data_IF_281720470903
#
_entry.id   IF_281720470903
#
_cell.length_a   1.000
_cell.length_b   1.000
_cell.length_c   1.000
_cell.angle_alpha   90.00
_cell.angle_beta   90.00
_cell.angle_gamma   90.00
#
_symmetry.space_group_name_H-M   'P 1'
#
loop_
_entity.id
_entity.type
_entity.pdbx_description
1 polymer ?
#
# COMPACT_ATOMS: atom_id res chain seq x y z
N UNK A 1 20.18 -13.94 8.43
CA UNK A 1 19.43 -12.56 7.54
C UNK A 1 19.19 -11.54 8.55
N UNK A 2 20.02 -10.21 8.94
CA UNK A 2 19.47 -9.17 9.55
C UNK A 2 17.76 -8.77 9.33
N UNK A 3 16.93 -8.19 10.37
CA UNK A 3 15.88 -8.33 10.26
C UNK A 3 15.48 -7.37 9.20
N UNK A 4 16.39 -6.76 8.84
CA UNK A 4 16.01 -5.35 7.85
C UNK A 4 15.65 -6.19 6.16
N UNK A 5 16.22 -7.07 6.10
CA UNK A 5 15.95 -7.85 5.33
C UNK A 5 14.83 -8.66 5.28
N UNK A 6 13.70 -8.91 6.37
CA UNK A 6 12.57 -9.54 6.00
C UNK A 6 11.55 -8.00 6.13
N UNK A 7 12.34 -7.02 6.74
CA UNK A 7 11.09 -5.84 6.51
C UNK A 7 11.14 -5.66 5.23
N UNK A 8 12.13 -5.65 4.26
CA UNK A 8 11.92 -4.58 2.68
C UNK A 8 12.12 -6.01 2.03
N UNK A 9 11.58 -7.44 2.08
CA UNK A 9 11.35 -8.52 1.67
C UNK A 9 9.32 -8.24 1.56
N UNK A 10 8.75 -8.17 2.90
CA UNK A 10 7.59 -8.25 3.09
C UNK A 10 7.60 -6.36 2.62
N UNK A 11 7.92 -5.29 2.36
CA UNK A 11 7.48 -4.24 1.97
C UNK A 11 7.51 -4.65 0.43
N UNK A 12 8.46 -4.59 -0.08
CA UNK A 12 8.86 -5.05 -1.79
C UNK A 12 7.29 -5.89 -2.52
N UNK A 13 7.16 -7.29 -2.04
CA UNK A 13 6.35 -8.20 -2.20
C UNK A 13 4.92 -7.47 -2.12
N UNK A 14 4.71 -7.12 -0.78
CA UNK A 14 2.87 -6.18 -0.44
C UNK A 14 3.02 -4.71 -1.61
N UNK A 15 3.80 -3.95 -2.02
CA UNK A 15 3.71 -3.66 -2.70
C UNK A 15 3.61 -3.94 -4.44
N UNK A 16 4.25 -4.39 -4.68
CA UNK A 16 3.96 -5.56 -5.75
C UNK A 16 3.19 -6.18 -6.13
N UNK A 17 2.43 -6.72 -5.21
CA UNK A 17 0.88 -7.68 -4.99
C UNK A 17 0.03 -6.35 -5.68
N UNK A 18 0.12 -4.77 -4.20
CA UNK A 18 -0.83 -4.23 -4.51
C UNK A 18 -0.89 -3.51 -5.13
N UNK A 19 0.06 -3.20 -6.13
CA UNK A 19 0.10 -2.36 -7.59
C UNK A 19 -0.16 -3.02 -8.83
N UNK A 20 -0.14 -4.78 -8.95
CA UNK A 20 -0.33 -5.03 -9.90
C UNK A 20 -1.78 -5.25 -9.58
N UNK A 21 -2.63 -5.60 -8.82
CA UNK A 21 -4.02 -5.52 -8.68
C UNK A 21 -4.96 -4.54 -8.88
N UNK A 22 -3.88 -3.41 -8.63
CA UNK A 22 -4.87 -2.23 -8.47
C UNK A 22 -4.28 -1.85 -10.11
N UNK A 23 -3.87 -2.05 -11.15
CA UNK A 23 -3.32 -1.32 -12.36
C UNK A 23 -4.32 -2.98 -12.82
N UNK A 24 -4.37 -3.90 -12.82
CA UNK A 24 -5.45 -4.76 -13.32
C UNK A 24 -6.37 -4.93 -12.83
N UNK A 25 -6.59 -4.58 -12.35
CA UNK A 25 -9.12 -4.22 -12.06
C UNK A 25 -8.89 -3.06 -12.58
N UNK A 26 -8.05 -2.15 -12.53
CA UNK A 26 -8.25 -0.66 -13.51
C UNK A 26 -8.13 -0.44 -14.59
N UNK A 27 -7.65 -1.69 -15.77
CA UNK A 27 -7.28 -2.06 -17.18
C UNK A 27 -8.60 -3.08 -17.36
N UNK A 28 -9.20 -3.91 -16.43
CA UNK A 28 -10.29 -4.38 -16.91
C UNK A 28 -11.34 -3.70 -16.24
N UNK A 29 -11.19 -2.23 -16.46
CA UNK A 29 -12.66 -1.51 -16.04
C UNK A 29 -13.61 -1.74 -14.67
N UNK A 30 -13.05 -2.60 -13.92
CA UNK A 30 -13.75 -3.12 -12.41
C UNK A 30 -13.46 -1.79 -11.21
N UNK A 31 -12.65 -1.38 -11.23
CA UNK A 31 -12.38 -0.54 -10.10
C UNK A 31 -11.34 0.65 -10.40
N UNK A 32 -11.82 2.14 -9.99
CA UNK A 32 -10.89 3.32 -10.73
C UNK A 32 -10.04 3.18 -10.12
N UNK A 33 -8.87 3.54 -10.16
CA UNK A 33 -7.60 3.89 -9.64
C UNK A 33 -7.97 4.90 -7.94
N UNK A 34 -8.94 5.57 -7.74
CA UNK A 34 -9.04 6.48 -7.14
C UNK A 34 -9.82 6.17 -5.70
N UNK A 35 -10.43 4.68 -6.06
CA UNK A 35 -10.97 3.74 -5.15
C UNK A 35 -9.57 2.52 -4.83
N UNK A 36 -8.92 2.38 -6.18
CA UNK A 36 -7.78 1.27 -5.52
C UNK A 36 -7.16 2.02 -4.38
N UNK A 37 -6.45 3.72 -4.43
CA UNK A 37 -5.56 3.79 -3.26
C UNK A 37 -6.32 4.21 -1.90
N UNK A 38 -8.04 4.12 -1.69
CA UNK A 38 -8.26 3.79 -0.80
C UNK A 38 -8.42 2.69 0.34
N UNK A 39 -8.39 1.64 -1.16
CA UNK A 39 -8.42 0.23 -0.28
C UNK A 39 -6.94 0.20 -0.12
N UNK A 40 -6.01 0.14 -0.95
CA UNK A 40 -4.71 0.48 -0.28
C UNK A 40 -4.35 0.91 0.77
N UNK A 41 -4.54 1.96 0.96
CA UNK A 41 -4.10 3.19 2.22
C UNK A 41 -4.91 2.22 3.62
N UNK A 42 -6.41 1.69 3.42
CA UNK A 42 -6.50 0.57 4.47
C UNK A 42 -6.02 -0.58 4.79
N UNK A 43 -5.90 -1.25 3.32
CA UNK A 43 -4.68 -2.50 3.68
C UNK A 43 -3.33 -2.08 4.36
N UNK A 44 -2.42 -0.82 4.30
CA UNK A 44 -1.64 -0.64 4.87
C UNK A 44 -1.37 -0.85 6.17
N UNK A 45 -2.05 -0.46 7.25
CA UNK A 45 -2.45 -0.57 9.10
C UNK A 45 -2.72 -2.16 8.55
N UNK A 46 -3.51 -2.52 8.21
CA UNK A 46 -3.72 -3.95 8.47
C UNK A 46 -2.66 -5.09 7.76
N UNK A 47 -1.90 -4.53 7.09
CA UNK A 47 -0.53 -5.62 6.52
C UNK A 47 0.81 -5.09 7.47
N UNK A 48 0.84 -3.73 8.55
CA UNK A 48 1.66 -3.73 9.58
C UNK A 48 1.61 -4.39 10.63
N UNK A 49 0.38 -4.43 11.06
CA UNK A 49 0.05 -4.86 12.24
C UNK A 49 -0.26 -6.42 12.60
N UNK A 50 -0.42 -7.10 11.30
CA UNK A 50 -0.07 -8.46 11.11
C UNK A 50 1.90 -9.03 11.19
N UNK A 51 2.37 -8.15 10.35
CA UNK A 51 3.02 -8.12 9.76
C UNK A 51 4.34 -8.11 11.27
N UNK A 52 3.71 -7.08 12.08
CA UNK A 52 4.46 -6.68 13.21
C UNK A 52 4.28 -7.58 14.61
N UNK A 53 3.23 -8.32 13.96
CA UNK A 53 2.83 -9.23 15.19
C UNK A 53 3.72 -10.50 15.06
N UNK A 54 3.99 -10.86 13.95
CA UNK A 54 5.21 -12.02 13.53
C UNK A 54 6.77 -11.66 13.62
N UNK A 55 6.90 -10.53 13.35
CA UNK A 55 7.94 -9.67 13.93
C UNK A 55 8.14 -9.80 14.99
N UNK A 56 7.39 -9.20 15.75
CA UNK A 56 7.86 -9.05 17.03
C UNK A 56 7.85 -10.46 17.72
N UNK A 57 6.76 -11.25 18.15
CA UNK A 57 7.04 -12.71 18.30
C UNK A 57 8.40 -13.24 18.01
N UNK A 58 9.01 -12.99 16.64
CA UNK A 58 10.11 -13.59 16.18
C UNK A 58 11.34 -13.12 16.58
N UNK A 59 10.99 -12.03 17.12
CA UNK A 59 12.92 -10.99 17.36
C UNK A 59 12.19 -11.34 19.51
N UNK A 60 10.95 -11.82 20.28
CA UNK A 60 10.98 -12.04 21.43
C UNK A 60 11.77 -13.67 21.80
N UNK A 61 10.95 -14.45 20.94
CA UNK A 61 11.99 -15.87 20.42
C UNK A 61 13.32 -15.72 20.63
N UNK A 62 13.66 -14.98 20.08
CA UNK A 62 15.35 -14.88 19.87
C UNK A 62 15.98 -14.36 20.88
N UNK A 63 15.35 -13.92 22.09
CA UNK A 63 15.49 -13.08 23.17
C UNK A 63 15.43 -11.32 23.06
N UNK A 64 15.17 -10.90 22.04
CA UNK A 64 15.17 -9.39 21.75
C UNK A 64 13.95 -8.81 22.44
N UNK A 65 14.22 -7.46 22.43
CA UNK A 65 12.91 -6.77 23.22
C UNK A 65 11.73 -6.29 22.45
N UNK A 66 11.69 -6.83 20.96
CA UNK A 66 10.54 -6.68 20.17
C UNK A 66 10.59 -5.00 18.96
N UNK A 67 11.41 -4.07 19.88
CA UNK A 67 11.01 -2.61 19.56
C UNK A 67 10.91 -2.43 18.58
N UNK A 68 12.67 -2.66 17.83
CA UNK A 68 12.65 -2.52 16.18
C UNK A 68 11.92 -3.19 15.48
N UNK A 69 11.17 -4.10 15.81
CA UNK A 69 10.46 -5.02 15.06
C UNK A 69 8.73 -4.88 15.14
N UNK A 70 8.55 -4.10 16.06
CA UNK A 70 7.78 -2.93 15.83
C UNK A 70 7.57 -1.67 14.61
N UNK A 71 9.13 -1.16 15.05
CA UNK A 71 9.19 0.22 14.15
C UNK A 71 9.09 -0.30 12.51
N UNK A 72 9.57 -1.48 12.22
CA UNK A 72 9.69 -2.04 11.23
C UNK A 72 8.79 -2.23 10.12
N UNK A 73 7.79 -2.79 11.10
CA UNK A 73 6.32 -2.97 10.82
C UNK A 73 5.53 -1.54 10.99
N UNK A 74 5.33 -0.34 11.60
CA UNK A 74 4.78 0.72 11.39
C UNK A 74 5.73 1.58 10.25
N UNK A 75 6.27 1.34 9.65
CA UNK A 75 7.56 1.37 8.65
C UNK A 75 6.44 1.09 7.12
N UNK A 76 6.49 -0.50 7.37
CA UNK A 76 5.96 -0.75 6.47
C UNK A 76 4.83 -0.24 5.70
N UNK A 77 3.89 -0.21 6.74
CA UNK A 77 2.43 0.22 6.67
C UNK A 77 2.60 2.06 6.37
N UNK A 78 3.00 2.75 6.83
CA UNK A 78 2.80 4.08 6.46
C UNK A 78 3.52 4.26 4.79
N UNK A 79 4.77 3.09 4.25
CA UNK A 79 4.69 3.49 3.12
C UNK A 79 3.57 2.54 2.18
N UNK A 80 2.85 1.77 2.56
CA UNK A 80 2.08 1.38 2.20
C UNK A 80 0.77 1.99 1.74
N UNK A 81 0.60 3.25 3.02
CA UNK A 81 -0.50 4.33 3.08
C UNK A 81 -0.14 5.46 1.83
N UNK A 82 1.15 5.38 1.92
CA UNK A 82 1.71 6.71 1.12
C UNK A 82 1.46 6.22 -0.57
N UNK A 83 1.38 5.09 -0.36
CA UNK A 83 1.23 4.38 -1.89
C UNK A 83 0.03 4.47 -2.30
N UNK A 84 -1.34 4.58 -1.25
CA UNK A 84 -2.41 4.33 -1.19
C UNK A 84 -2.73 5.80 -1.63
N UNK A 85 -2.34 6.47 -1.09
CA UNK A 85 -2.87 8.35 -1.54
C UNK A 85 -1.85 8.19 -2.76
N UNK A 86 -0.87 7.79 -3.60
CA UNK A 86 -0.48 8.30 -4.89
C UNK A 86 -1.45 8.24 -5.32
N UNK A 87 -1.81 6.86 -5.49
CA UNK A 87 -3.08 6.17 -5.98
C UNK A 87 -4.54 7.00 -6.35
N UNK A 88 -4.55 7.49 -4.99
CA UNK A 88 -5.61 8.13 -5.14
C UNK A 88 -6.20 10.14 -5.47
N UNK A 89 -4.57 10.43 -5.51
CA UNK A 89 -4.51 11.60 -6.13
C UNK A 89 -4.42 11.31 -7.88
N UNK A 90 -3.58 10.32 -8.47
CA UNK A 90 -4.03 10.03 -9.49
C UNK A 90 -4.93 9.70 -10.23
N UNK A 91 -5.86 9.02 -9.66
CA UNK A 91 -7.48 8.58 -9.62
C UNK A 91 -7.99 10.12 -9.70
N UNK A 92 -7.91 10.97 -9.05
CA UNK A 92 -8.90 12.24 -9.05
C UNK A 92 -8.02 12.60 -10.14
N UNK A 93 -7.12 12.92 -10.49
CA UNK A 93 -6.69 13.84 -11.56
C UNK A 93 -7.20 13.33 -13.14
N UNK A 94 -7.41 11.86 -13.37
CA UNK A 94 -7.51 11.60 -14.14
C UNK A 94 -8.94 11.25 -14.44
N UNK A 95 -9.63 11.58 -13.41
CA UNK A 95 -11.10 11.60 -13.33
C UNK A 95 -11.58 13.04 -13.67
N UNK A 96 -10.80 14.03 -12.79
CA UNK A 96 -11.19 15.51 -13.47
C UNK A 96 -10.92 16.19 -14.35
N UNK A 97 -9.83 15.44 -15.42
CA UNK A 97 -9.43 15.81 -16.71
C UNK A 97 -10.34 15.08 -17.69
N UNK A 98 -11.15 13.99 -17.08
CA UNK A 98 -11.91 12.88 -18.06
C UNK A 98 -13.71 14.17 -17.93
N UNK A 99 -13.95 14.43 -17.04
CA UNK A 99 -15.09 15.72 -16.66
C UNK A 99 -14.63 16.40 -17.49
N UNK A 100 -13.05 17.29 -17.74
CA UNK A 100 -12.65 18.79 -18.45
C UNK A 100 -13.10 17.93 -20.03
N UNK A 101 -12.84 17.17 -20.24
CA UNK A 101 -12.46 17.05 -21.99
C UNK A 101 -13.96 16.54 -22.48
N UNK A 102 -15.20 15.41 -21.68
CA UNK A 102 -16.09 15.61 -21.91
C UNK A 102 -17.44 17.15 -22.13
N UNK A 103 -16.17 18.01 -21.30
CA UNK A 103 -17.73 19.23 -21.43
C UNK A 103 -17.14 20.11 -22.75
N UNK A 104 -15.92 19.92 -23.25
CA UNK A 104 -15.13 20.51 -24.48
C UNK A 104 -15.62 19.75 -25.98
N UNK A 105 -16.04 19.19 -25.54
CA UNK A 105 -17.14 17.94 -27.19
C UNK A 105 -18.73 18.44 -27.06
N UNK A 106 -19.04 18.72 -25.78
CA UNK A 106 -20.85 18.83 -26.11
C UNK A 106 -20.66 20.44 -26.23
N UNK A 107 -19.80 21.40 -26.66
CA UNK A 107 -19.58 22.58 -26.71
C UNK A 107 -19.51 23.34 -28.28
#
# INVERSE_FOLDING_TARGET
MNGDGLIWLVLVVSLLILNALAISLYKRNKMPLWLSGIVIGMLGPIIAFIAGYFFVKIDHNSGGTGEGAGFGAAFIGLIIVANGIIYLIIGIISKVKSLINQKNINQ
#
